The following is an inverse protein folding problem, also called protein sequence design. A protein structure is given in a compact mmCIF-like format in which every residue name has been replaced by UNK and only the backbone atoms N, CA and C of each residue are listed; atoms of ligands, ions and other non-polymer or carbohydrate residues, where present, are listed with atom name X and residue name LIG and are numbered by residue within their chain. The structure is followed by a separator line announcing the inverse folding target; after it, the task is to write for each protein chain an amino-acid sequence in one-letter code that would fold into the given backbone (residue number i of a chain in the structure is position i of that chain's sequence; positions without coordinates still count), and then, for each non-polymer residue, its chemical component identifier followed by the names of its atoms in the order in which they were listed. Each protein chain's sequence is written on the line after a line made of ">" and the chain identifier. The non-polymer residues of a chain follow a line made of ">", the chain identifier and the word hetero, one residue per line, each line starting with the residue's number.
data_IF_986787357621
#
_entry.id   IF_986787357621
#
_cell.length_a   1.000
_cell.length_b   1.000
_cell.length_c   1.000
_cell.angle_alpha   90.00
_cell.angle_beta   90.00
_cell.angle_gamma   90.00
#
_symmetry.space_group_name_H-M   'P 1'
#
loop_
_entity.id
_entity.type
_entity.pdbx_description
1 polymer ?
#
# COMPACT_ATOMS: atom_id res chain seq x y z
N UNK A 1 -11.61 -11.85 -5.13
CA UNK A 1 -11.32 -11.23 -4.13
C UNK A 1 -10.14 -10.34 -4.07
N UNK A 2 -10.83 -9.18 -3.45
CA UNK A 2 -10.21 -8.55 -3.80
C UNK A 2 -9.77 -8.22 -2.37
N UNK A 3 -9.38 -8.84 -1.37
CA UNK A 3 -8.54 -8.36 -0.24
C UNK A 3 -6.90 -8.90 -0.65
N UNK A 4 -6.37 -8.66 -1.82
CA UNK A 4 -4.82 -8.80 -1.91
C UNK A 4 -4.58 -7.32 -1.58
N UNK A 5 -3.29 -7.10 -1.17
CA UNK A 5 -2.80 -6.00 -1.09
C UNK A 5 -2.83 -5.05 -2.52
N UNK A 6 -2.39 -5.07 -3.46
CA UNK A 6 -2.47 -4.64 -4.59
C UNK A 6 -3.83 -4.12 -4.79
N UNK A 7 -4.90 -5.05 -4.89
CA UNK A 7 -6.32 -4.76 -4.53
C UNK A 7 -6.97 -3.34 -3.83
N UNK A 8 -6.48 -3.60 -2.81
CA UNK A 8 -6.55 -2.45 -1.74
C UNK A 8 -5.73 -0.96 -2.03
N UNK A 9 -4.92 -1.04 -2.62
CA UNK A 9 -3.84 -0.25 -2.96
C UNK A 9 -4.61 0.35 -4.49
N UNK A 10 -4.80 0.22 -5.26
CA UNK A 10 -5.75 0.02 -6.49
C UNK A 10 -6.65 1.79 -5.89
N UNK A 11 -7.28 0.69 -4.76
CA UNK A 11 -8.84 1.75 -4.47
C UNK A 11 -8.10 2.91 -3.80
N UNK A 12 -7.46 2.73 -2.93
CA UNK A 12 -7.27 4.05 -2.15
C UNK A 12 -6.25 4.95 -3.14
N UNK A 13 -5.70 4.52 -4.16
CA UNK A 13 -4.98 5.51 -4.77
C UNK A 13 -6.01 5.88 -6.07
N UNK A 14 -6.81 5.10 -6.62
CA UNK A 14 -7.55 5.91 -7.34
C UNK A 14 -8.66 6.58 -6.63
N UNK A 15 -9.13 6.68 -5.23
CA UNK A 15 -9.96 7.51 -4.67
C UNK A 15 -9.20 8.60 -4.26
N UNK A 16 -8.11 8.77 -3.72
CA UNK A 16 -6.74 9.85 -3.11
C UNK A 16 -7.00 10.41 -4.67
N UNK A 17 -6.53 10.31 -5.79
CA UNK A 17 -6.59 10.62 -7.12
C UNK A 17 -7.50 11.56 -7.38
N UNK A 18 -8.79 10.90 -7.12
CA UNK A 18 -10.27 11.85 -7.82
C UNK A 18 -10.04 12.69 -7.04
N UNK A 19 -9.80 13.13 -5.23
CA UNK A 19 -10.15 13.45 -4.55
C UNK A 19 -9.58 14.89 -4.86
N UNK A 20 -8.31 15.04 -5.08
CA UNK A 20 -7.33 15.50 -5.30
C UNK A 20 -7.43 16.15 -6.98
N UNK A 21 -8.34 15.66 -7.47
CA UNK A 21 -8.42 16.23 -8.85
C UNK A 21 -7.56 15.67 -10.00
N UNK A 22 -7.09 14.56 -9.80
CA UNK A 22 -5.99 14.81 -10.72
C UNK A 22 -6.48 13.64 -12.02
N UNK A 23 -5.82 13.97 -13.31
CA UNK A 23 -6.12 12.27 -13.98
C UNK A 23 -5.06 11.54 -13.67
N UNK A 24 -4.89 10.47 -14.39
CA UNK A 24 -3.63 9.82 -14.35
C UNK A 24 -2.51 10.61 -14.59
N UNK A 25 -2.54 11.05 -16.08
CA UNK A 25 -1.25 11.84 -16.13
C UNK A 25 -0.74 12.71 -15.47
N UNK A 26 -1.50 13.09 -14.98
CA UNK A 26 -1.12 14.58 -14.08
C UNK A 26 -0.72 13.77 -12.71
N UNK A 27 -1.10 12.64 -11.70
CA UNK A 27 -0.53 12.24 -10.96
C UNK A 27 1.12 11.44 -11.39
N UNK A 28 1.08 10.74 -12.87
CA UNK A 28 2.34 10.40 -13.22
C UNK A 28 3.23 11.70 -12.91
N UNK A 29 2.97 12.76 -13.82
CA UNK A 29 3.78 13.35 -14.01
C UNK A 29 4.12 14.12 -12.65
N UNK A 30 3.39 14.35 -11.25
CA UNK A 30 4.32 14.58 -10.39
C UNK A 30 4.81 13.98 -9.16
N UNK A 31 4.34 12.19 -9.53
CA UNK A 31 5.07 11.26 -9.05
C UNK A 31 6.20 10.80 -9.81
N UNK A 32 6.99 10.84 -11.18
CA UNK A 32 7.83 10.56 -11.75
C UNK A 32 7.85 9.71 -12.04
N UNK A 33 6.73 8.51 -12.28
CA UNK A 33 6.57 7.62 -12.95
C UNK A 33 5.82 7.69 -14.37
N UNK A 34 5.32 6.40 -15.01
CA UNK A 34 5.23 6.69 -16.17
C UNK A 34 3.03 6.81 -15.50
N UNK A 35 2.06 7.35 -17.11
CA UNK A 35 1.20 6.34 -16.73
C UNK A 35 0.71 5.32 -17.29
N UNK A 36 1.37 4.65 -17.88
CA UNK A 36 1.05 3.35 -17.82
C UNK A 36 1.20 2.76 -16.05
N UNK A 37 2.17 3.02 -15.53
CA UNK A 37 2.77 2.68 -14.20
C UNK A 37 1.06 3.46 -13.16
N UNK A 38 0.56 3.89 -13.36
CA UNK A 38 -0.42 4.34 -12.30
C UNK A 38 -1.69 3.59 -13.09
N UNK A 39 -1.93 3.41 -14.13
CA UNK A 39 -2.53 2.28 -14.54
C UNK A 39 -2.60 1.11 -14.22
N UNK A 40 -1.67 0.64 -14.35
CA UNK A 40 -1.30 -0.73 -13.43
C UNK A 40 -1.58 -0.97 -12.17
N UNK A 41 -1.17 -0.06 -11.41
CA UNK A 41 -1.63 0.07 -9.68
C UNK A 41 -2.76 0.08 -9.65
N UNK A 42 -3.33 1.22 -10.71
CA UNK A 42 -5.15 1.28 -10.29
C UNK A 42 -6.01 -0.08 -10.60
N UNK A 43 -5.28 -0.33 -11.75
CA UNK A 43 -6.29 -1.81 -11.96
C UNK A 43 -5.28 -3.43 -11.02
N UNK A 44 -4.89 -3.03 -9.97
CA UNK A 44 -4.32 -3.97 -8.73
C UNK A 44 -3.74 -4.87 -9.27
N UNK A 45 -2.72 -4.86 -10.46
CA UNK A 45 -1.78 -5.38 -10.94
C UNK A 45 -1.05 -6.04 -9.49
N UNK A 46 -1.01 -7.11 -9.72
CA UNK A 46 0.05 -7.86 -8.52
C UNK A 46 1.59 -7.72 -8.15
N UNK A 47 2.39 -7.21 -9.55
CA UNK A 47 3.27 -7.13 -9.65
C UNK A 47 3.83 -5.72 -10.05
N UNK A 48 4.26 -4.72 -8.85
CA UNK A 48 4.58 -3.71 -9.44
C UNK A 48 6.05 -3.05 -8.69
N UNK A 49 6.67 -2.52 -9.50
CA UNK A 49 8.17 -2.19 -8.58
C UNK A 49 7.82 -1.26 -7.19
N UNK A 50 8.33 -1.67 -6.41
CA UNK A 50 8.10 -0.78 -4.75
C UNK A 50 8.42 0.67 -4.97
N UNK A 51 9.53 0.63 -5.48
CA UNK A 51 9.87 2.22 -5.54
C UNK A 51 8.98 2.94 -6.13
N UNK A 52 8.47 2.86 -7.14
CA UNK A 52 7.65 3.69 -8.05
C UNK A 52 6.52 4.01 -7.36
N UNK A 53 5.94 2.35 -6.67
CA UNK A 53 4.63 2.45 -6.14
C UNK A 53 4.68 3.60 -5.00
N UNK A 54 6.05 3.38 -4.25
CA UNK A 54 6.17 4.26 -2.88
C UNK A 54 6.12 6.04 -2.96
N UNK A 55 6.80 6.49 -4.61
CA UNK A 55 6.51 7.55 -5.75
C UNK A 55 5.24 8.09 -5.20
N UNK A 56 4.73 7.23 -6.19
CA UNK A 56 3.48 7.56 -6.43
C UNK A 56 2.93 7.56 -5.27
N UNK A 57 2.34 6.96 -4.19
CA UNK A 57 1.79 7.08 -2.85
C UNK A 57 2.14 8.19 -2.01
N UNK A 58 3.51 8.70 -2.22
CA UNK A 58 3.70 9.94 -1.71
C UNK A 58 2.93 11.28 -2.35
N UNK A 59 3.46 11.20 -3.36
CA UNK A 59 2.82 12.05 -4.24
C UNK A 59 1.20 12.36 -4.15
N UNK A 60 0.70 11.25 -3.50
CA UNK A 60 -1.21 11.31 -2.98
C UNK A 60 -1.12 11.76 -1.54
N UNK A 61 0.12 11.71 -0.87
CA UNK A 61 0.20 11.47 0.27
C UNK A 61 -0.13 10.73 1.25
N UNK A 62 -0.12 9.66 0.75
CA UNK A 62 -0.12 8.54 1.43
C UNK A 62 0.98 7.46 1.64
N UNK A 63 1.54 6.79 2.89
CA UNK A 63 2.16 6.04 2.65
C UNK A 63 1.63 4.75 3.04
N UNK A 64 2.95 3.64 2.72
CA UNK A 64 2.80 2.41 3.29
C UNK A 64 3.31 1.55 4.26
N UNK A 65 2.67 1.29 5.64
CA UNK A 65 3.02 0.85 6.28
C UNK A 65 3.20 -0.53 6.25
N UNK A 66 4.03 -1.12 7.20
CA UNK A 66 4.03 -2.74 7.43
C UNK A 66 3.37 -2.90 8.71
N UNK A 67 2.27 -3.51 9.58
CA UNK A 67 2.01 -4.09 10.66
C UNK A 67 1.93 -5.24 10.74
N UNK A 68 2.16 -5.77 11.90
CA UNK A 68 1.51 -7.20 12.12
C UNK A 68 0.45 -7.57 11.97
N UNK A 69 0.24 -8.92 11.51
CA UNK A 69 -0.85 -9.26 10.64
C UNK A 69 -1.58 -10.04 12.10
N UNK A 70 -2.68 -10.31 12.31
CA UNK A 70 -3.15 -11.46 13.11
C UNK A 70 -3.47 -12.62 12.53
N UNK A 71 -3.13 -14.12 12.66
CA UNK A 71 -3.05 -15.02 12.75
C UNK A 71 -3.49 -15.74 13.41
N UNK A 72 -4.24 -16.95 13.43
CA UNK A 72 -4.02 -18.02 14.80
C UNK A 72 -2.29 -18.51 15.10
N UNK A 73 -1.19 -18.68 14.43
CA UNK A 73 0.01 -18.82 14.29
C UNK A 73 0.44 -18.00 14.61
N UNK A 74 0.64 -16.45 14.34
CA UNK A 74 1.22 -15.48 14.51
C UNK A 74 0.53 -14.88 16.15
N UNK A 75 -0.39 -14.97 16.50
CA UNK A 75 -0.95 -14.84 17.32
C UNK A 75 -0.65 -15.51 18.92
N UNK A 76 -0.03 -16.77 18.63
CA UNK A 76 -0.03 -17.97 18.98
C UNK A 76 1.27 -17.60 19.59
N UNK A 77 2.58 -17.43 18.74
CA UNK A 77 3.66 -16.53 19.15
C UNK A 77 3.94 -15.45 19.96
N UNK A 78 2.97 -14.91 19.38
CA UNK A 78 3.42 -13.02 19.85
C UNK A 78 2.90 -13.97 21.38
N UNK A 79 1.94 -14.45 21.56
CA UNK A 79 1.27 -14.67 23.05
C UNK A 79 2.23 -15.38 23.75
N UNK A 80 3.13 -16.09 23.60
CA UNK A 80 4.04 -16.76 23.85
C UNK A 80 5.13 -16.16 24.56
N UNK A 81 5.87 -15.15 22.98
CA UNK A 81 6.69 -14.01 24.00
C UNK A 81 6.69 -13.34 24.61
N UNK A 82 4.77 -12.70 24.55
CA UNK A 82 4.85 -11.65 25.66
C UNK A 82 4.78 -12.67 26.73
N UNK A 83 4.60 -13.22 27.05
CA UNK A 83 4.55 -14.40 28.35
C UNK A 83 5.68 -14.35 28.91
N UNK A 84 6.91 -13.57 27.86
CA UNK A 84 8.13 -13.49 29.17
C UNK A 84 8.02 -11.67 28.90
N UNK A 85 7.48 -11.31 28.82
CA UNK A 85 7.75 -10.42 29.24
C UNK A 85 8.00 -9.12 28.62
N UNK A 86 7.07 -9.51 28.08
CA UNK A 86 7.25 -8.23 27.03
C UNK A 86 8.08 -7.25 27.27
N UNK A 87 8.48 -6.83 26.92
CA UNK A 87 8.90 -6.50 26.40
C UNK A 87 9.12 -5.44 25.81
N UNK A 88 9.37 -5.23 26.16
CA UNK A 88 9.20 -4.45 25.37
C UNK A 88 9.35 -3.62 24.86
N UNK A 89 9.89 -3.23 24.92
CA UNK A 89 9.73 -2.51 24.62
C UNK A 89 9.97 -2.15 24.43
#
# INVERSE_FOLDING_TARGET
>A
MTDSLMGQVAVEVRARRKALRLNQRDLADIAGVSERFVRFVEQGKPSVQVDSLLALLAALGLRLEVAPRTSHAVRTLIHSANGDGGTGE
#
